data_IF_521392908291
#
_entry.id   IF_521392908291
#
_cell.length_a   1.000
_cell.length_b   1.000
_cell.length_c   1.000
_cell.angle_alpha   90.00
_cell.angle_beta   90.00
_cell.angle_gamma   90.00
#
_symmetry.space_group_name_H-M   'P 1'
#
loop_
_entity.id
_entity.type
_entity.pdbx_description
1 polymer ?
#
# COMPACT_ATOMS: atom_id res chain seq x y z
N UNK A 1 -5.83 -18.96 11.70
CA UNK A 1 -5.53 -17.53 11.39
C UNK A 1 -5.05 -16.56 13.27
N UNK A 2 -4.22 -15.63 13.02
CA UNK A 2 -3.52 -15.11 13.89
C UNK A 2 -4.12 -13.83 14.13
N UNK A 3 -4.18 -13.11 14.92
CA UNK A 3 -4.89 -11.61 14.93
C UNK A 3 -4.43 -10.83 15.93
N UNK A 4 -4.23 -9.45 15.14
CA UNK A 4 -3.50 -8.54 15.98
C UNK A 4 -4.05 -7.51 16.43
N UNK A 5 -4.46 -7.67 17.66
CA UNK A 5 -5.00 -6.10 17.99
C UNK A 5 -4.69 -5.25 19.30
N UNK A 6 -4.42 -3.94 18.71
CA UNK A 6 -3.52 -3.57 19.25
C UNK A 6 -4.27 -1.90 18.91
N UNK A 7 -4.12 -0.95 19.97
CA UNK A 7 -4.44 0.39 20.27
C UNK A 7 -2.95 1.67 20.16
N UNK A 8 -2.12 0.55 20.16
CA UNK A 8 -0.50 1.24 20.14
C UNK A 8 -0.24 0.48 18.84
N UNK A 9 0.76 2.11 18.49
CA UNK A 9 1.97 1.49 16.90
C UNK A 9 2.78 0.77 17.45
N UNK A 10 2.71 -0.84 16.27
CA UNK A 10 4.05 -1.46 16.21
C UNK A 10 4.82 -1.68 15.07
N UNK A 11 6.15 -1.88 15.24
CA UNK A 11 6.68 -2.19 14.31
C UNK A 11 7.11 -3.85 14.06
N UNK A 12 6.74 -4.50 13.13
CA UNK A 12 7.44 -5.55 13.19
C UNK A 12 8.87 -5.77 12.29
N UNK A 13 9.84 -5.97 12.82
CA UNK A 13 11.02 -5.58 11.99
C UNK A 13 11.92 -7.21 11.55
N UNK A 14 10.97 -8.39 12.27
CA UNK A 14 10.82 -9.54 11.73
C UNK A 14 10.50 -10.00 10.88
N UNK A 15 10.86 -11.31 9.64
CA UNK A 15 10.68 -11.74 8.56
C UNK A 15 9.29 -12.29 8.98
N UNK A 16 8.13 -12.38 8.63
CA UNK A 16 6.74 -13.01 8.80
C UNK A 16 6.66 -13.64 7.49
N UNK A 17 6.70 -15.35 7.50
CA UNK A 17 6.63 -16.14 6.71
C UNK A 17 4.93 -17.04 6.86
N UNK A 18 4.99 -17.90 5.76
CA UNK A 18 4.30 -18.87 5.96
C UNK A 18 2.82 -18.78 4.59
N UNK A 19 2.28 -19.84 4.66
CA UNK A 19 0.54 -19.36 4.07
C UNK A 19 -0.30 -19.14 5.21
N UNK A 20 -0.12 -18.82 6.45
CA UNK A 20 -1.38 -18.57 7.48
C UNK A 20 -1.83 -17.39 7.21
N UNK A 21 -3.25 -16.97 7.68
CA UNK A 21 -3.76 -15.62 7.84
C UNK A 21 -3.33 -14.84 8.60
N UNK A 22 -3.40 -13.09 8.78
CA UNK A 22 -3.50 -12.48 9.57
C UNK A 22 -4.07 -11.55 9.55
N UNK A 23 -5.13 -11.32 10.71
CA UNK A 23 -5.83 -10.09 10.82
C UNK A 23 -5.43 -9.11 11.92
N UNK A 24 -5.35 -7.69 10.83
CA UNK A 24 -5.09 -6.57 11.97
C UNK A 24 -6.54 -5.60 12.42
N UNK A 25 -6.21 -5.75 13.41
CA UNK A 25 -7.53 -4.64 13.85
C UNK A 25 -6.57 -3.66 15.10
N UNK A 26 -8.05 -3.08 15.65
CA UNK A 26 -7.29 -1.55 16.92
C UNK A 26 -7.14 -0.80 15.66
N UNK A 27 -6.77 0.16 16.75
CA UNK A 27 -6.51 1.58 15.95
C UNK A 27 -5.13 2.13 15.80
N UNK A 28 -4.17 1.39 16.33
CA UNK A 28 -2.68 1.52 16.00
C UNK A 28 -2.18 1.48 15.02
N UNK A 29 -1.21 1.69 14.27
CA UNK A 29 -0.02 1.68 13.15
C UNK A 29 0.57 -0.09 13.26
N UNK A 30 0.04 -0.87 12.46
CA UNK A 30 1.16 -1.88 12.07
C UNK A 30 1.87 -1.87 11.20
N UNK A 31 3.52 -1.56 11.75
CA UNK A 31 4.70 -1.46 10.27
C UNK A 31 5.40 -2.61 10.24
N UNK A 32 5.30 -3.27 9.04
CA UNK A 32 6.21 -4.38 8.65
C UNK A 32 7.54 -3.76 7.58
N UNK A 33 8.63 -4.00 8.17
CA UNK A 33 10.25 -3.55 7.95
C UNK A 33 10.92 -3.95 7.39
N UNK A 34 11.19 -5.55 7.10
CA UNK A 34 11.38 -6.50 7.24
C UNK A 34 11.24 -7.38 5.21
N UNK A 35 12.37 -7.43 4.92
CA UNK A 35 11.69 -8.31 3.38
C UNK A 35 11.66 -10.02 3.64
N UNK A 36 10.41 -10.37 2.43
CA UNK A 36 10.25 -11.18 2.79
C UNK A 36 11.45 -11.40 1.15
N UNK A 37 12.05 -12.86 1.22
CA UNK A 37 12.68 -13.60 0.13
C UNK A 37 12.53 -15.07 -0.32
N UNK A 38 12.52 -15.63 -0.93
CA UNK A 38 12.27 -16.92 -1.67
C UNK A 38 12.05 -17.87 -0.87
N UNK A 39 13.30 -18.00 -0.12
CA UNK A 39 13.24 -19.13 1.70
C UNK A 39 12.23 -18.62 2.91
N UNK A 40 11.91 -17.72 2.46
CA UNK A 40 10.97 -17.27 3.59
C UNK A 40 9.63 -16.55 3.34
N UNK A 41 9.32 -16.41 2.11
CA UNK A 41 7.94 -16.13 1.36
C UNK A 41 6.30 -16.24 2.43
N UNK A 42 5.76 -14.85 2.68
CA UNK A 42 4.09 -15.33 3.27
C UNK A 42 3.33 -15.26 1.83
N UNK A 43 2.80 -16.59 1.67
CA UNK A 43 1.55 -16.69 0.58
C UNK A 43 0.49 -16.77 1.22
N UNK A 44 0.25 -16.11 2.33
CA UNK A 44 -1.22 -16.34 2.99
C UNK A 44 -2.23 -14.82 2.71
N UNK A 45 -3.05 -14.76 3.30
CA UNK A 45 -4.12 -12.92 3.34
C UNK A 45 -3.98 -12.62 4.80
N UNK A 46 -3.33 -11.47 4.34
CA UNK A 46 -3.05 -10.52 5.46
C UNK A 46 -4.88 -9.24 5.19
N UNK A 47 -5.45 -9.29 6.09
CA UNK A 47 -6.68 -8.70 6.48
C UNK A 47 -6.67 -6.96 7.72
N UNK A 48 -6.56 -6.29 7.05
CA UNK A 48 -6.27 -4.81 7.88
C UNK A 48 -8.22 -4.44 8.02
N UNK A 49 -8.55 -4.58 9.10
CA UNK A 49 -9.99 -4.81 9.63
C UNK A 49 -9.95 -3.27 10.58
N UNK A 50 -8.87 -2.33 11.00
CA UNK A 50 -8.82 -1.51 11.74
C UNK A 50 -7.31 -0.70 12.12
N UNK A 51 -7.25 0.59 11.66
CA UNK A 51 -5.93 1.39 12.32
C UNK A 51 -5.69 1.32 10.85
N UNK A 52 -4.26 1.22 10.80
CA UNK A 52 -3.36 1.68 9.65
C UNK A 52 -2.01 0.69 9.42
N UNK A 53 -2.08 0.19 8.37
CA UNK A 53 -0.78 -0.58 7.92
C UNK A 53 0.30 0.13 7.56
N UNK A 54 1.76 0.52 7.62
CA UNK A 54 2.25 0.64 6.90
C UNK A 54 3.44 0.00 6.51
N UNK A 55 4.47 -0.37 5.02
CA UNK A 55 4.86 -1.26 4.79
C UNK A 55 5.84 -0.39 4.11
N UNK A 56 7.31 -0.72 4.79
CA UNK A 56 8.45 -0.08 4.27
C UNK A 56 9.50 -1.15 4.04
N UNK A 57 9.38 -2.52 4.31
CA UNK A 57 9.83 -3.52 3.47
C UNK A 57 9.31 -4.09 2.63
N UNK A 58 9.70 -5.40 1.49
CA UNK A 58 9.31 -6.02 0.96
C UNK A 58 8.11 -7.67 1.31
N UNK A 59 6.97 -7.26 1.65
CA UNK A 59 6.04 -8.24 2.59
C UNK A 59 5.44 -9.11 1.39
N UNK A 60 5.37 -10.42 1.14
CA UNK A 60 4.48 -11.29 0.63
C UNK A 60 5.90 -12.54 0.05
N UNK A 61 4.99 -12.97 -1.06
CA UNK A 61 5.81 -14.05 -1.96
C UNK A 61 6.72 -13.59 -3.42
N UNK A 62 7.55 -13.44 -3.16
CA UNK A 62 8.52 -13.27 -4.48
C UNK A 62 8.49 -13.48 -5.82
N UNK A 63 7.70 -14.78 -5.61
CA UNK A 63 7.74 -15.28 -7.00
C UNK A 63 6.22 -15.68 -7.65
N UNK A 64 5.48 -16.19 -6.59
CA UNK A 64 4.07 -16.70 -6.75
C UNK A 64 2.95 -15.52 -6.82
N UNK A 65 3.53 -14.11 -6.22
CA UNK A 65 2.67 -13.14 -5.60
C UNK A 65 1.29 -13.82 -5.41
N UNK A 66 0.91 -14.59 -4.42
CA UNK A 66 -0.08 -15.85 -3.93
C UNK A 66 -0.35 -14.56 -3.12
N UNK A 67 0.27 -14.22 -2.03
CA UNK A 67 0.21 -13.00 -0.99
C UNK A 67 -1.32 -12.31 -1.69
N UNK A 68 -2.43 -12.52 -0.72
CA UNK A 68 -3.17 -11.47 -0.34
C UNK A 68 -3.27 -10.17 0.18
N UNK A 69 -3.49 -8.88 0.17
CA UNK A 69 -4.20 -7.67 1.15
C UNK A 69 -5.20 -7.24 1.02
N UNK A 70 -6.19 -7.51 1.40
CA UNK A 70 -7.42 -6.18 1.77
C UNK A 70 -6.98 -5.50 2.94
N UNK A 71 -7.80 -3.99 2.79
CA UNK A 71 -7.89 -3.01 4.14
C UNK A 71 -9.52 -2.85 4.14
N UNK A 72 -10.12 -2.64 4.84
CA UNK A 72 -11.68 -2.64 4.98
C UNK A 72 -11.71 -0.73 4.66
N UNK A 73 -12.70 -1.01 4.93
CA UNK A 73 -13.45 0.70 5.25
C UNK A 73 -13.02 1.52 6.12
N UNK A 74 -12.24 3.00 6.67
CA UNK A 74 -11.92 3.26 7.45
C UNK A 74 -10.46 2.98 8.34
N UNK A 75 -9.60 2.01 7.23
CA UNK A 75 -7.76 1.70 7.40
C UNK A 75 -7.74 2.25 6.70
N UNK A 76 -6.19 2.52 6.89
CA UNK A 76 -5.40 3.42 5.82
C UNK A 76 -4.34 2.31 5.66
N UNK A 77 -3.74 2.19 4.39
CA UNK A 77 -2.38 1.67 3.81
C UNK A 77 -1.25 2.89 3.20
N UNK A 78 -0.24 2.10 3.32
CA UNK A 78 1.03 3.72 2.99
C UNK A 78 2.45 2.63 3.12
N UNK A 79 2.96 3.58 3.54
CA UNK A 79 4.50 3.32 3.53
C UNK A 79 5.49 3.08 2.27
N UNK A 80 6.86 3.04 2.11
CA UNK A 80 7.47 2.99 1.10
C UNK A 80 8.05 2.05 0.34
N UNK A 81 7.41 0.60 0.85
CA UNK A 81 8.07 -0.89 0.49
C UNK A 81 7.07 -1.09 -0.46
N UNK A 82 6.75 -2.47 -0.60
CA UNK A 82 6.46 -3.66 -1.65
C UNK A 82 5.36 -4.49 -0.85
N UNK A 83 4.09 -4.16 -1.44
CA UNK A 83 3.57 -5.63 -1.33
C UNK A 83 3.70 -6.48 -2.01
N UNK A 84 4.22 -7.86 -2.26
CA UNK A 84 4.98 -8.54 -3.16
C UNK A 84 3.71 -9.69 -3.86
N UNK A 85 2.34 -9.22 -3.10
CA UNK A 85 0.78 -9.99 -4.04
C UNK A 85 0.21 -8.86 -4.64
N UNK A 86 -1.18 -9.32 -4.96
CA UNK A 86 -1.92 -8.28 -5.18
C UNK A 86 -2.90 -7.55 -3.66
N UNK A 87 -3.40 -6.43 -4.16
CA UNK A 87 -4.27 -5.70 -2.70
C UNK A 87 -5.70 -5.24 -3.45
N UNK A 88 -6.58 -5.49 -2.38
CA UNK A 88 -7.60 -4.96 -2.79
C UNK A 88 -7.80 -3.56 -1.11
N UNK A 89 -8.27 -2.69 -1.71
CA UNK A 89 -8.31 -1.34 -0.91
C UNK A 89 -10.09 -0.77 -0.85
N UNK A 90 -10.84 -0.92 0.08
CA UNK A 90 -12.20 -0.63 0.43
C UNK A 90 -11.84 1.16 1.79
N UNK A 91 -10.61 1.63 2.19
CA UNK A 91 -10.33 2.50 2.87
C UNK A 91 -9.18 3.28 2.22
N UNK A 92 -8.12 3.96 3.15
CA UNK A 92 -7.25 5.07 2.13
C UNK A 92 -6.27 4.17 2.11
N UNK A 93 -6.01 5.10 0.52
CA UNK A 93 -4.24 4.86 0.03
C UNK A 93 -3.54 5.89 0.12
N UNK A 94 -2.58 6.14 1.00
CA UNK A 94 -1.69 6.98 0.83
C UNK A 94 -0.28 6.46 1.19
N UNK A 95 0.23 6.57 0.07
CA UNK A 95 1.63 6.18 -0.39
C UNK A 95 2.85 6.68 0.44
N UNK A 96 3.98 6.33 0.53
CA UNK A 96 5.10 6.48 0.89
C UNK A 96 5.10 7.26 2.71
N UNK A 97 5.69 7.10 3.34
CA UNK A 97 5.87 7.74 5.05
C UNK A 97 5.79 9.12 4.39
N UNK A 98 5.00 9.87 3.41
CA UNK A 98 4.34 11.55 3.10
C UNK A 98 5.73 12.07 3.04
N UNK A 99 6.00 12.67 1.04
CA UNK A 99 6.20 11.66 -0.06
C UNK A 99 6.67 10.31 -0.02
N UNK A 100 6.15 9.14 -0.94
CA UNK A 100 7.17 8.54 -1.16
C UNK A 100 6.33 7.57 -2.30
N UNK A 101 7.10 6.29 -2.43
CA UNK A 101 6.19 5.34 -3.33
C UNK A 101 6.18 4.14 -3.20
N UNK A 102 4.82 3.56 -3.26
CA UNK A 102 4.27 2.38 -2.61
C UNK A 102 4.32 1.69 -3.67
N UNK A 103 4.95 0.44 -3.73
CA UNK A 103 4.85 -0.45 -5.01
C UNK A 103 3.79 -1.76 -4.51
N UNK A 104 3.02 -2.33 -5.63
CA UNK A 104 2.24 -3.49 -5.45
C UNK A 104 2.44 -4.50 -6.29
N UNK A 105 3.33 -5.67 -6.63
CA UNK A 105 3.83 -6.09 -7.55
C UNK A 105 2.79 -6.87 -8.35
N UNK A 106 1.78 -7.19 -7.12
CA UNK A 106 0.24 -7.92 -8.57
C UNK A 106 -0.33 -7.31 -8.92
N UNK A 107 -1.66 -7.60 -8.51
CA UNK A 107 -2.97 -6.21 -9.32
C UNK A 107 -2.95 -5.43 -8.37
N UNK A 108 -3.81 -4.45 -8.16
CA UNK A 108 -4.48 -3.36 -7.04
C UNK A 108 -5.87 -2.63 -7.47
N UNK A 109 -6.65 -3.40 -6.48
CA UNK A 109 -8.57 -3.08 -6.93
C UNK A 109 -8.51 -1.89 -5.88
N UNK A 110 -9.06 -0.77 -6.29
CA UNK A 110 -9.41 0.24 -5.29
C UNK A 110 -11.49 0.10 -5.58
N UNK A 111 -11.83 0.23 -4.47
CA UNK A 111 -13.58 0.23 -4.13
C UNK A 111 -13.79 1.55 -4.50
N UNK A 112 -14.98 1.64 -4.95
CA UNK A 112 -16.00 2.88 -5.12
C UNK A 112 -15.62 3.60 -3.97
N UNK A 113 -15.20 3.41 -2.57
CA UNK A 113 -15.13 3.86 -1.25
C UNK A 113 -13.70 4.15 -0.71
N UNK A 114 -13.09 3.93 -1.64
CA UNK A 114 -11.51 4.03 -1.18
C UNK A 114 -11.55 5.71 -1.49
N UNK A 115 -10.15 6.23 -0.59
CA UNK A 115 -9.99 7.53 -0.39
C UNK A 115 -8.43 7.31 -0.74
N UNK A 116 -8.00 8.29 -1.33
CA UNK A 116 -6.67 7.98 -2.47
C UNK A 116 -5.87 9.40 -2.23
N UNK A 117 -5.37 9.41 -0.94
CA UNK A 117 -4.31 10.38 -0.52
C UNK A 117 -3.00 10.56 -0.99
N UNK A 118 -2.58 11.90 -2.21
CA UNK A 118 -1.58 12.09 -2.72
C UNK A 118 -1.14 13.32 -2.38
N UNK A 119 0.41 13.33 -1.88
CA UNK A 119 0.82 14.44 -1.64
C UNK A 119 2.01 14.97 -3.21
N UNK A 120 1.96 16.04 -3.50
CA UNK A 120 2.26 16.70 -4.54
C UNK A 120 2.95 17.97 -4.54
N UNK A 121 4.26 17.98 -5.20
CA UNK A 121 4.63 19.10 -5.16
C UNK A 121 5.74 19.58 -6.15
N UNK A 122 6.10 18.37 -7.53
CA UNK A 122 6.41 18.71 -8.50
C UNK A 122 6.03 17.92 -9.64
N UNK A 123 5.58 19.19 -10.10
CA UNK A 123 4.98 18.75 -11.49
C UNK A 123 5.86 18.33 -12.63
N UNK A 124 5.65 16.82 -13.47
CA UNK A 124 6.78 16.60 -14.41
C UNK A 124 7.72 15.18 -13.99
N UNK A 125 7.50 15.14 -12.77
CA UNK A 125 7.99 14.02 -11.73
C UNK A 125 7.21 12.75 -11.50
N UNK A 126 7.79 11.82 -11.97
CA UNK A 126 7.09 10.85 -11.24
C UNK A 126 7.54 10.26 -9.83
N UNK A 127 6.87 9.93 -8.83
CA UNK A 127 7.21 9.88 -7.39
C UNK A 127 7.99 10.94 -6.94
N UNK A 128 8.94 9.95 -6.20
CA UNK A 128 10.36 10.87 -5.53
C UNK A 128 10.30 11.78 -4.08
N UNK A 129 11.18 12.21 -4.38
CA UNK A 129 11.00 13.56 -2.51
C UNK A 129 9.69 14.29 -2.64
N UNK A 130 9.16 14.66 -3.20
CA UNK A 130 8.18 15.86 -3.89
C UNK A 130 6.92 15.28 -3.79
N UNK A 131 6.42 14.49 -4.43
CA UNK A 131 5.05 13.68 -5.00
C UNK A 131 4.79 12.17 -4.64
N UNK A 132 3.96 11.61 -4.00
CA UNK A 132 3.42 10.53 -4.00
C UNK A 132 3.62 9.63 -4.83
N UNK A 133 3.75 8.14 -5.29
CA UNK A 133 3.47 7.35 -6.31
C UNK A 133 3.14 5.87 -5.73
N UNK A 134 2.25 5.37 -6.41
CA UNK A 134 1.87 4.30 -6.47
C UNK A 134 2.57 3.21 -7.86
N UNK A 135 2.83 2.31 -7.93
CA UNK A 135 3.69 1.11 -8.82
C UNK A 135 2.82 0.09 -8.95
N UNK A 136 1.56 -0.23 -9.36
CA UNK A 136 1.14 -1.64 -9.62
C UNK A 136 1.63 -2.34 -11.07
N UNK A 137 2.46 -3.47 -10.64
CA UNK A 137 3.14 -4.47 -11.86
C UNK A 137 1.84 -5.04 -12.58
N UNK A 138 0.88 -5.00 -11.79
CA UNK A 138 -0.95 -5.63 -12.56
C UNK A 138 -1.04 -5.16 -13.08
N UNK A 139 -2.70 -5.40 -13.47
CA UNK A 139 -3.51 -4.52 -13.37
C UNK A 139 -4.43 -3.65 -11.98
N UNK A 140 -4.25 -2.16 -12.74
CA UNK A 140 -5.20 -1.35 -12.18
C UNK A 140 -6.74 -1.55 -12.19
N UNK A 141 -7.41 -1.75 -11.04
CA UNK A 141 -9.20 -1.05 -11.10
C UNK A 141 -8.77 0.19 -10.10
N UNK A 142 -9.08 1.32 -10.90
CA UNK A 142 -8.94 2.73 -10.44
C UNK A 142 -10.68 3.35 -9.73
N UNK A 143 -11.16 3.46 -8.90
CA UNK A 143 -12.55 3.72 -8.42
C UNK A 143 -11.88 4.56 -6.95
N UNK A 144 -13.05 4.89 -6.64
CA UNK A 144 -12.92 6.07 -5.24
C UNK A 144 -12.60 7.54 -5.53
N UNK A 145 -12.01 8.26 -4.67
CA UNK A 145 -12.13 9.49 -4.39
C UNK A 145 -10.73 10.28 -4.21
N UNK A 146 -10.60 10.67 -5.41
CA UNK A 146 -8.95 11.51 -5.24
C UNK A 146 -8.76 12.44 -4.13
N UNK A 147 -7.91 12.62 -3.08
CA UNK A 147 -7.72 13.62 -2.53
C UNK A 147 -6.09 14.31 -2.73
N UNK A 148 -5.81 15.64 -3.00
CA UNK A 148 -4.32 15.75 -3.05
C UNK A 148 -4.44 16.75 -1.90
N UNK A 149 -2.69 16.71 -1.56
CA UNK A 149 -2.11 17.52 -0.39
C UNK A 149 -1.18 18.48 -0.99
N UNK A 150 -1.10 19.89 -1.37
CA UNK A 150 0.21 20.72 -1.56
C UNK A 150 1.75 19.99 -0.77
N UNK A 151 2.64 19.99 -1.44
CA UNK A 151 3.62 19.71 -0.97
C UNK A 151 5.27 20.33 -1.23
N UNK A 152 5.49 20.65 -0.49
CA UNK A 152 6.78 21.67 -0.64
C UNK A 152 6.48 22.83 -1.15
N UNK A 153 6.90 22.90 -2.61
CA UNK A 153 6.35 24.12 -3.50
C UNK A 153 5.16 24.36 -3.88
N UNK A 154 3.93 23.33 -3.45
CA UNK A 154 2.90 23.67 -3.97
C UNK A 154 2.60 22.97 -5.12
N UNK A 155 1.28 22.91 -5.88
CA UNK A 155 0.56 23.19 -7.01
C UNK A 155 1.57 23.61 -8.59
N UNK A 156 1.95 23.28 -8.91
CA UNK A 156 2.73 24.26 -10.12
C UNK A 156 1.77 23.51 -11.58
N UNK A 157 1.52 24.23 -12.29
CA UNK A 157 0.91 23.80 -14.33
C UNK A 157 1.68 22.47 -14.60
N UNK A 158 1.07 21.77 -14.96
CA UNK A 158 1.84 20.43 -15.26
C UNK A 158 1.10 19.02 -15.06
N UNK A 159 1.96 18.20 -15.36
CA UNK A 159 0.99 16.55 -14.72
C UNK A 159 1.65 16.29 -13.65
N UNK A 160 1.10 15.44 -13.02
CA UNK A 160 1.57 14.75 -11.78
C UNK A 160 1.00 13.55 -12.18
N UNK A 161 1.76 12.67 -11.77
CA UNK A 161 1.60 11.07 -11.96
C UNK A 161 1.24 10.23 -10.56
N UNK A 162 -0.06 9.82 -10.22
CA UNK A 162 -0.51 9.11 -9.43
C UNK A 162 -0.11 7.61 -9.29
N UNK A 163 -0.19 6.81 -10.26
CA UNK A 163 0.34 5.80 -10.89
C UNK A 163 0.74 5.69 -11.94
N UNK A 164 1.87 4.66 -11.77
CA UNK A 164 2.04 3.46 -12.84
C UNK A 164 1.47 2.43 -12.70
N UNK A 165 1.35 1.22 -14.23
CA UNK A 165 0.78 -0.24 -14.25
C UNK A 165 1.00 -0.54 -14.93
N UNK A 166 1.67 -2.29 -14.30
CA UNK A 166 1.89 -2.84 -16.02
C UNK A 166 1.03 -3.39 -17.01
N UNK A 167 -0.50 -3.30 -16.06
CA UNK A 167 -1.84 -4.30 -16.76
C UNK A 167 -2.48 -3.56 -17.54
N UNK A 168 -4.05 -4.11 -17.50
CA UNK A 168 -4.38 -3.25 -17.67
C UNK A 168 -5.33 -2.22 -16.80
N UNK A 169 -5.70 -0.90 -17.19
CA UNK A 169 -6.80 -0.23 -16.62
C UNK A 169 -8.12 -0.76 -16.78
N UNK A 170 -9.09 -0.15 -15.69
CA UNK A 170 -10.24 -0.20 -15.29
C UNK A 170 -10.73 1.25 -14.50
N UNK A 171 -11.70 1.68 -15.15
CA UNK A 171 -11.91 2.90 -14.48
C UNK A 171 -13.83 3.29 -14.39
#
# INVERSE_FOLDING_TARGET
>A
ALVLEQSADVTLDGVVSGSGSITKTGTGALAFTADNTAGNDFTGALHVAGGSLVLDGAFGDTAGHAASLTMDAGTSLGGTGTFLGSVIVDGTLAAGNSPGTLTIAGNLTLGAGAILNYELGESGTAGGANNDLVVVGGNLTLDGTLNTVAFGAGYGPGYYRLFDYGGTLTN
#
